data_IF_032195571117
#
_entry.id   IF_032195571117
#
_cell.length_a   1.000
_cell.length_b   1.000
_cell.length_c   1.000
_cell.angle_alpha   90.00
_cell.angle_beta   90.00
_cell.angle_gamma   90.00
#
_symmetry.space_group_name_H-M   'P 1'
#
loop_
_entity.id
_entity.type
_entity.pdbx_description
1 polymer ?
#
# COMPACT_ATOMS: atom_id res chain seq x y z
N UNK A 1 -47.55 30.40 37.06
CA UNK A 1 -48.06 29.67 36.19
C UNK A 1 -47.73 28.57 35.93
N UNK A 2 -47.43 27.16 35.96
CA UNK A 2 -47.28 26.07 35.65
C UNK A 2 -47.29 25.76 33.84
N UNK A 3 -46.75 25.31 33.10
CA UNK A 3 -46.64 24.79 31.99
C UNK A 3 -45.86 23.41 31.60
N UNK A 4 -45.86 22.44 32.69
CA UNK A 4 -45.08 21.07 32.68
C UNK A 4 -45.57 20.21 31.01
N UNK A 5 -44.54 19.97 30.21
CA UNK A 5 -44.73 19.55 29.22
C UNK A 5 -43.76 18.03 29.32
N UNK A 6 -44.41 16.70 30.14
CA UNK A 6 -43.54 15.37 30.15
C UNK A 6 -44.00 14.41 28.91
N UNK A 7 -42.64 14.72 28.32
CA UNK A 7 -42.02 13.69 27.48
C UNK A 7 -41.77 12.67 28.02
N UNK A 8 -41.65 11.08 27.11
CA UNK A 8 -41.60 10.19 27.98
C UNK A 8 -39.84 9.76 27.90
N UNK A 9 -39.74 9.66 29.00
CA UNK A 9 -39.49 7.89 29.54
C UNK A 9 -38.36 7.14 29.42
N UNK A 10 -37.65 7.78 28.53
CA UNK A 10 -35.75 7.19 27.80
C UNK A 10 -35.04 7.80 29.35
N UNK A 11 -34.29 7.29 30.04
CA UNK A 11 -33.01 7.27 30.77
C UNK A 11 -31.87 7.38 29.51
N UNK A 12 -31.79 8.46 29.43
CA UNK A 12 -30.41 9.20 28.59
C UNK A 12 -29.21 9.14 29.48
N UNK A 13 -28.33 7.95 29.54
CA UNK A 13 -27.59 7.80 30.77
C UNK A 13 -26.21 8.53 29.77
N UNK A 14 -25.98 9.73 30.27
CA UNK A 14 -24.79 10.75 29.68
C UNK A 14 -23.14 10.37 29.58
N UNK A 15 -23.05 8.74 30.20
CA UNK A 15 -22.25 8.39 30.80
C UNK A 15 -21.63 6.84 28.93
N UNK A 16 -22.82 6.73 28.49
CA UNK A 16 -22.18 5.71 27.09
C UNK A 16 -22.00 6.54 26.18
N UNK A 17 -21.08 8.04 26.36
CA UNK A 17 -20.85 8.71 24.86
C UNK A 17 -19.96 7.86 24.31
N UNK A 18 -19.59 7.04 23.65
CA UNK A 18 -19.43 5.83 22.66
C UNK A 18 -18.89 6.98 21.55
N UNK A 19 -17.86 8.07 21.96
CA UNK A 19 -17.12 8.52 20.74
C UNK A 19 -16.60 7.36 19.60
N UNK A 20 -18.22 6.95 18.63
CA UNK A 20 -17.25 6.25 17.71
C UNK A 20 -16.94 6.93 16.49
N UNK A 21 -16.78 7.98 16.54
CA UNK A 21 -15.15 9.07 16.02
C UNK A 21 -14.24 8.37 16.19
N UNK A 22 -13.93 8.67 17.67
CA UNK A 22 -11.85 7.59 18.26
C UNK A 22 -12.55 6.55 17.87
N UNK A 23 -13.10 6.03 18.13
CA UNK A 23 -13.39 4.31 17.58
C UNK A 23 -13.35 3.88 16.03
N UNK A 24 -13.82 4.55 15.36
CA UNK A 24 -13.69 4.19 14.22
C UNK A 24 -12.32 4.65 13.52
N UNK A 25 -11.29 5.82 13.89
CA UNK A 25 -10.17 6.22 13.32
C UNK A 25 -9.27 5.74 13.75
N UNK A 26 -8.35 5.06 13.39
CA UNK A 26 -6.62 4.24 13.65
C UNK A 26 -5.71 5.55 13.24
N UNK A 27 -4.30 5.85 13.86
CA UNK A 27 -3.70 5.77 13.17
C UNK A 27 -2.90 4.82 11.97
N UNK A 28 -2.91 5.49 10.82
CA UNK A 28 -2.80 4.76 9.42
C UNK A 28 -1.08 4.61 9.50
N UNK A 29 -0.81 3.60 9.23
CA UNK A 29 1.13 2.93 8.78
C UNK A 29 1.35 2.92 7.38
N UNK A 30 2.13 3.71 6.91
CA UNK A 30 2.67 3.15 5.76
C UNK A 30 4.27 2.60 5.97
N UNK A 31 4.62 1.23 5.37
CA UNK A 31 5.99 0.96 4.86
C UNK A 31 6.02 0.98 3.53
N UNK A 32 7.31 1.35 3.28
CA UNK A 32 7.67 1.50 1.68
C UNK A 32 9.36 0.91 2.17
N UNK A 33 9.61 -0.89 1.24
CA UNK A 33 11.01 -1.17 1.75
C UNK A 33 11.54 -1.29 -0.20
N UNK A 34 12.18 -0.42 -0.04
CA UNK A 34 12.96 -0.82 -1.60
C UNK A 34 14.11 -1.49 -1.58
N UNK A 35 15.09 -2.23 -2.38
CA UNK A 35 15.96 -3.01 -2.59
C UNK A 35 16.51 -3.33 -4.32
N UNK A 36 17.42 -2.28 -4.28
CA UNK A 36 18.27 -2.21 -5.94
C UNK A 36 19.60 -3.12 -5.58
N UNK A 37 20.03 -4.14 -6.96
CA UNK A 37 20.79 -4.57 -7.16
C UNK A 37 21.31 -4.04 -8.59
N UNK A 38 22.38 -3.87 -9.07
CA UNK A 38 22.60 -3.37 -9.83
C UNK A 38 24.49 -3.56 -10.56
N UNK A 39 24.61 -3.72 -11.63
CA UNK A 39 26.34 -3.83 -11.96
C UNK A 39 26.05 -3.65 -13.48
N UNK A 40 27.76 -4.35 -13.97
CA UNK A 40 27.48 -3.95 -15.33
C UNK A 40 28.86 -4.49 -15.42
N UNK A 41 29.21 -4.37 -17.04
CA UNK A 41 30.61 -5.00 -17.14
C UNK A 41 30.98 -4.56 -18.96
N UNK A 42 32.59 -3.94 -19.29
CA UNK A 42 33.00 -3.54 -20.30
C UNK A 42 32.38 -1.98 -20.46
N UNK A 43 32.96 -2.00 -21.53
CA UNK A 43 32.46 -0.42 -22.23
C UNK A 43 32.53 -0.50 -23.98
N UNK A 44 32.17 0.66 -24.34
CA UNK A 44 31.82 0.79 -25.93
C UNK A 44 31.13 -0.67 -26.69
N UNK A 45 31.23 -1.00 -27.62
CA UNK A 45 30.95 -2.03 -28.85
C UNK A 45 30.63 -3.38 -27.64
N UNK A 46 31.32 -3.48 -25.95
CA UNK A 46 31.78 -4.63 -25.67
C UNK A 46 30.77 -4.38 -24.12
N UNK A 47 29.67 -3.57 -24.00
CA UNK A 47 29.06 -3.52 -22.75
C UNK A 47 27.98 -4.40 -22.61
N UNK A 48 28.14 -4.77 -21.06
CA UNK A 48 26.78 -5.23 -20.59
C UNK A 48 26.64 -4.14 -19.12
N UNK A 49 25.34 -4.53 -18.91
CA UNK A 49 24.42 -3.89 -17.91
C UNK A 49 23.31 -4.63 -17.36
N UNK A 50 23.24 -5.04 -15.88
CA UNK A 50 21.45 -4.92 -15.14
C UNK A 50 21.06 -4.63 -14.28
N UNK A 51 19.76 -4.40 -13.70
CA UNK A 51 19.58 -4.30 -12.62
C UNK A 51 18.07 -5.06 -12.60
N UNK A 52 18.13 -5.11 -11.11
CA UNK A 52 17.28 -5.82 -10.52
C UNK A 52 16.90 -5.15 -9.57
N UNK A 53 15.24 -4.98 -8.90
CA UNK A 53 14.89 -4.00 -8.12
C UNK A 53 13.87 -4.99 -7.41
N UNK A 54 13.48 -5.25 -6.47
CA UNK A 54 12.06 -5.34 -5.27
C UNK A 54 11.78 -4.20 -4.56
N UNK A 55 10.16 -4.19 -5.08
CA UNK A 55 9.92 -2.97 -3.79
C UNK A 55 8.35 -4.12 -3.02
N UNK A 56 8.21 -3.75 -1.36
CA UNK A 56 7.74 -4.10 -0.37
C UNK A 56 6.64 -2.65 -0.29
N UNK A 57 5.78 -2.86 -0.44
CA UNK A 57 4.89 -1.53 0.03
C UNK A 57 3.79 -1.85 0.52
N UNK A 58 3.84 -1.68 1.67
CA UNK A 58 2.34 -1.85 2.97
C UNK A 58 1.70 -0.44 3.02
N UNK A 59 0.26 -0.18 3.26
CA UNK A 59 -0.47 1.07 4.27
C UNK A 59 -1.54 0.24 4.26
N UNK A 60 -1.56 0.40 5.69
CA UNK A 60 -2.68 0.56 6.73
C UNK A 60 -3.42 1.81 6.61
N UNK A 61 -5.09 1.62 6.53
CA UNK A 61 -5.67 2.85 6.49
C UNK A 61 -6.17 3.59 7.49
N UNK A 62 -6.31 4.49 7.47
CA UNK A 62 -7.18 5.41 8.96
C UNK A 62 -8.26 4.74 9.59
N UNK A 63 -8.90 4.03 8.66
CA UNK A 63 -10.00 2.86 9.00
C UNK A 63 -9.84 1.82 9.41
N UNK A 64 -10.59 0.89 10.17
CA UNK A 64 -10.34 -0.16 10.65
C UNK A 64 -11.06 -1.37 9.30
N UNK A 65 -10.02 -2.04 8.56
CA UNK A 65 -10.47 -2.64 7.41
C UNK A 65 -9.93 -2.47 6.60
N UNK A 66 -8.82 -1.19 5.72
CA UNK A 66 -8.27 -0.94 4.57
C UNK A 66 -7.17 -1.56 4.69
N UNK A 67 -6.40 -2.62 4.46
CA UNK A 67 -5.03 -3.08 4.08
C UNK A 67 -4.80 -3.03 2.53
N UNK A 68 -3.38 -2.16 2.46
CA UNK A 68 -2.83 -2.45 0.89
C UNK A 68 -1.53 -2.79 1.00
N UNK A 69 -1.48 -4.02 0.15
CA UNK A 69 -0.10 -4.20 0.14
C UNK A 69 0.47 -4.76 -1.61
N UNK A 70 1.66 -4.26 -1.59
CA UNK A 70 2.21 -4.30 -3.26
C UNK A 70 3.60 -4.69 -2.42
N UNK A 71 3.63 -5.84 -3.90
CA UNK A 71 4.77 -6.41 -4.07
C UNK A 71 5.16 -6.14 -5.85
N UNK A 72 6.79 -5.37 -6.07
CA UNK A 72 6.92 -5.30 -7.06
C UNK A 72 8.32 -6.48 -7.44
N UNK A 73 8.34 -6.18 -8.64
CA UNK A 73 10.11 -6.49 -8.89
C UNK A 73 9.97 -6.40 -10.24
N UNK A 74 11.55 -5.81 -10.73
CA UNK A 74 11.50 -5.30 -12.01
C UNK A 74 13.08 -6.12 -12.29
N UNK A 75 13.36 -6.24 -13.95
CA UNK A 75 14.73 -6.70 -14.00
C UNK A 75 14.78 -5.89 -15.32
N UNK A 76 15.57 -5.26 -15.55
CA UNK A 76 16.38 -4.49 -16.62
C UNK A 76 17.78 -5.02 -17.17
N UNK A 77 17.93 -5.26 -18.16
CA UNK A 77 18.87 -5.98 -18.86
C UNK A 77 19.30 -5.26 -20.35
N UNK A 78 20.78 -4.79 -20.39
CA UNK A 78 21.40 -4.12 -21.52
C UNK A 78 22.42 -5.01 -22.28
N UNK A 79 22.85 -5.88 -23.35
CA UNK A 79 24.00 -5.70 -23.77
C UNK A 79 24.28 -5.36 -25.03
N UNK A 80 25.49 -4.51 -25.56
CA UNK A 80 25.88 -4.19 -26.52
C UNK A 80 26.89 -5.32 -26.87
N UNK A 81 26.66 -5.97 -27.71
CA UNK A 81 28.50 -6.50 -29.04
C UNK A 81 28.27 -6.05 -30.19
N UNK A 82 29.28 -5.84 -30.23
CA UNK A 82 29.78 -4.56 -31.80
C UNK A 82 29.13 -3.92 -32.24
N UNK A 83 27.96 -3.90 -33.01
CA UNK A 83 26.79 -3.53 -34.17
C UNK A 83 25.49 -3.74 -33.37
N UNK A 84 25.05 -4.89 -32.81
CA UNK A 84 24.11 -5.56 -32.12
C UNK A 84 24.01 -4.75 -30.85
N UNK A 85 22.71 -4.24 -30.46
CA UNK A 85 22.38 -3.74 -29.07
C UNK A 85 21.07 -4.17 -29.06
N UNK A 86 20.74 -4.95 -28.13
CA UNK A 86 19.80 -5.77 -26.78
C UNK A 86 19.15 -4.63 -25.67
N UNK A 87 18.59 -4.39 -25.50
CA UNK A 87 17.95 -3.90 -24.34
C UNK A 87 16.43 -4.31 -23.68
N UNK A 88 16.60 -4.83 -22.73
CA UNK A 88 15.13 -5.47 -21.86
C UNK A 88 14.73 -4.90 -20.72
N UNK A 89 12.99 -4.98 -20.38
CA UNK A 89 12.58 -4.27 -18.57
C UNK A 89 11.57 -5.26 -18.93
N UNK A 90 11.73 -5.97 -17.77
CA UNK A 90 10.11 -6.61 -17.21
C UNK A 90 10.08 -5.82 -15.90
N UNK A 91 8.69 -5.96 -15.92
CA UNK A 91 7.85 -5.66 -14.38
C UNK A 91 7.51 -6.24 -13.98
N UNK A 92 6.88 -6.95 -12.64
CA UNK A 92 6.12 -7.74 -12.26
C UNK A 92 5.36 -7.31 -11.21
N UNK A 93 4.13 -6.98 -11.05
CA UNK A 93 3.65 -6.59 -9.59
C UNK A 93 2.09 -7.25 -9.34
N UNK A 94 2.25 -7.33 -8.21
CA UNK A 94 0.91 -8.08 -7.62
C UNK A 94 0.73 -6.96 -6.20
N UNK A 95 -0.75 -7.30 -6.16
CA UNK A 95 -2.08 -6.12 -5.34
C UNK A 95 -2.40 -6.74 -4.46
N UNK A 96 -2.63 -6.90 -3.44
CA UNK A 96 -3.63 -7.05 -2.44
C UNK A 96 -3.89 -6.18 -1.89
N UNK A 97 -5.40 -6.05 -1.83
CA UNK A 97 -6.39 -5.02 -0.86
C UNK A 97 -7.42 -5.74 0.11
N UNK A 98 -7.17 -5.59 1.51
CA UNK A 98 -8.17 -6.10 2.07
C UNK A 98 -9.85 -4.90 2.39
N UNK A 99 -10.61 -5.07 1.98
CA UNK A 99 -12.06 -4.29 1.90
C UNK A 99 -12.25 -3.56 3.89
N UNK A 100 -12.83 -2.73 3.62
CA UNK A 100 -14.04 -2.28 5.13
C UNK A 100 -14.69 -3.65 5.80
N UNK A 101 -14.95 -4.43 4.76
CA UNK A 101 -16.20 -5.84 5.40
C UNK A 101 -15.31 -6.86 5.14
N UNK A 102 -14.13 -6.88 5.08
CA UNK A 102 -13.04 -8.37 5.44
C UNK A 102 -13.20 -9.24 4.25
N UNK A 103 -14.01 -9.20 2.99
CA UNK A 103 -13.97 -9.91 2.09
C UNK A 103 -12.58 -9.51 1.10
N UNK A 104 -11.90 -10.47 0.26
CA UNK A 104 -11.08 -10.90 -0.47
C UNK A 104 -11.79 -10.01 -1.68
N UNK A 105 -11.13 -8.88 -2.62
CA UNK A 105 -11.69 -8.56 -4.01
C UNK A 105 -11.06 -10.19 -5.15
N UNK A 106 -12.34 -10.20 -5.35
CA UNK A 106 -12.40 -11.31 -6.54
C UNK A 106 -11.67 -10.82 -7.79
#
# INVERSE_FOLDING_TARGET
>A
MAGAVKGAGGKFDPNTDTDWQKEFFRTGRTEDYNLNLSGGSGEGKNASNYLVSGEYFHQEGIVRGPDFKRYSLRLKSGLTKGRFRFQENAQLTHFGTTLLNGGPIH
#
